data_IF_623051977655
#
_entry.id   IF_623051977655
#
_cell.length_a   1.000
_cell.length_b   1.000
_cell.length_c   1.000
_cell.angle_alpha   90.00
_cell.angle_beta   90.00
_cell.angle_gamma   90.00
#
_symmetry.space_group_name_H-M   'P 1'
#
loop_
_entity.id
_entity.type
_entity.pdbx_description
1 polymer ?
2 branched ?
3 non-polymer ?
4 non-polymer ?
5 non-polymer ?
6 water ?
#
# COMPACT_ATOMS: atom_id res chain seq x y z
N UNK A 1 -9.89 -13.60 -21.15
CA UNK A 1 -9.31 -12.34 -21.71
C UNK A 1 -8.74 -11.50 -20.58
N UNK A 2 -7.86 -10.58 -20.92
CA UNK A 2 -7.26 -9.68 -19.93
C UNK A 2 -8.37 -8.77 -19.42
N UNK A 3 -8.26 -8.33 -18.18
CA UNK A 3 -9.26 -7.43 -17.63
C UNK A 3 -9.02 -6.00 -18.12
N UNK A 4 -10.10 -5.27 -18.36
CA UNK A 4 -10.01 -3.90 -18.79
C UNK A 4 -10.76 -3.01 -17.82
N UNK A 5 -10.15 -1.88 -17.47
CA UNK A 5 -10.73 -0.92 -16.55
C UNK A 5 -11.83 -0.13 -17.23
N UNK A 6 -13.00 -0.75 -17.37
CA UNK A 6 -14.14 -0.14 -18.02
C UNK A 6 -15.17 0.52 -17.11
N UNK A 7 -15.04 0.36 -15.80
CA UNK A 7 -16.00 0.96 -14.90
C UNK A 7 -15.45 2.15 -14.11
N UNK A 8 -16.37 2.94 -13.55
CA UNK A 8 -15.96 4.08 -12.74
C UNK A 8 -16.09 3.63 -11.30
N UNK A 9 -15.65 4.47 -10.36
CA UNK A 9 -15.74 4.12 -8.94
C UNK A 9 -17.18 4.25 -8.45
N UNK A 10 -17.61 3.31 -7.60
CA UNK A 10 -18.95 3.38 -7.03
C UNK A 10 -18.96 4.62 -6.13
N UNK A 11 -20.14 5.16 -5.83
CA UNK A 11 -20.23 6.33 -4.97
C UNK A 11 -19.92 5.94 -3.52
N UNK A 12 -18.91 6.60 -2.96
CA UNK A 12 -18.45 6.34 -1.59
C UNK A 12 -19.17 7.16 -0.53
N UNK A 13 -20.19 6.59 0.11
CA UNK A 13 -20.93 7.29 1.14
C UNK A 13 -20.53 6.87 2.55
N UNK A 14 -19.74 5.79 2.64
CA UNK A 14 -19.23 5.27 3.91
C UNK A 14 -18.37 4.05 3.63
N UNK A 15 -17.92 3.37 4.69
CA UNK A 15 -17.08 2.20 4.52
C UNK A 15 -17.57 1.02 5.37
N UNK A 16 -17.66 -0.15 4.75
CA UNK A 16 -18.08 -1.33 5.48
C UNK A 16 -16.85 -2.20 5.72
N UNK A 17 -16.91 -3.02 6.76
CA UNK A 17 -15.80 -3.92 7.10
C UNK A 17 -15.70 -4.98 5.99
N UNK A 18 -14.48 -5.19 5.48
CA UNK A 18 -14.24 -6.16 4.40
C UNK A 18 -13.52 -7.40 4.91
N UNK A 19 -12.48 -7.19 5.71
CA UNK A 19 -11.72 -8.31 6.22
C UNK A 19 -10.79 -7.91 7.35
N UNK A 20 -10.56 -8.86 8.25
CA UNK A 20 -9.70 -8.64 9.40
C UNK A 20 -9.21 -10.01 9.79
N UNK A 21 -7.92 -10.14 10.09
CA UNK A 21 -7.37 -11.45 10.44
C UNK A 21 -6.93 -11.64 11.88
N UNK A 22 -6.99 -10.59 12.69
CA UNK A 22 -6.60 -10.71 14.10
C UNK A 22 -5.35 -11.57 14.24
N UNK A 23 -4.41 -11.41 13.32
CA UNK A 23 -3.20 -12.23 13.31
C UNK A 23 -2.36 -12.26 14.60
N UNK A 24 -2.07 -11.10 15.19
CA UNK A 24 -1.26 -11.06 16.41
C UNK A 24 -1.92 -11.75 17.61
N UNK A 25 -3.21 -11.51 17.79
CA UNK A 25 -3.98 -12.11 18.89
C UNK A 25 -3.92 -13.63 18.78
N UNK A 26 -4.14 -14.10 17.56
CA UNK A 26 -4.15 -15.53 17.27
C UNK A 26 -2.76 -16.14 17.33
N UNK A 27 -1.80 -15.45 16.73
CA UNK A 27 -0.42 -15.92 16.72
C UNK A 27 0.16 -16.07 18.11
N UNK A 28 -0.52 -15.49 19.10
CA UNK A 28 -0.06 -15.57 20.48
C UNK A 28 0.02 -17.03 20.93
N UNK A 29 -0.83 -17.87 20.34
CA UNK A 29 -0.88 -19.29 20.68
C UNK A 29 -1.10 -20.19 19.47
N UNK A 30 -0.50 -19.83 18.35
CA UNK A 30 -0.59 -20.64 17.13
C UNK A 30 0.60 -20.29 16.25
N UNK A 31 0.85 -21.11 15.22
CA UNK A 31 2.00 -20.88 14.36
C UNK A 31 1.75 -19.85 13.26
N UNK A 32 1.74 -18.58 13.65
CA UNK A 32 1.53 -17.47 12.73
C UNK A 32 2.87 -16.78 12.43
N UNK A 33 3.11 -16.50 11.16
CA UNK A 33 4.35 -15.86 10.73
C UNK A 33 4.41 -14.37 11.04
N UNK A 34 5.61 -13.87 11.27
CA UNK A 34 5.81 -12.46 11.52
C UNK A 34 5.82 -11.83 10.12
N UNK A 35 5.13 -10.72 9.95
CA UNK A 35 5.08 -10.06 8.66
C UNK A 35 5.07 -8.56 8.88
N UNK A 36 4.94 -7.84 7.77
CA UNK A 36 4.83 -6.39 7.74
C UNK A 36 4.65 -6.05 6.26
N UNK A 37 4.30 -4.80 5.99
CA UNK A 37 4.08 -4.35 4.62
C UNK A 37 3.08 -5.28 3.90
N UNK A 38 1.87 -5.42 4.44
CA UNK A 38 0.84 -6.29 3.83
C UNK A 38 -0.07 -5.52 2.91
N UNK A 39 -0.90 -6.27 2.19
CA UNK A 39 -1.89 -5.70 1.30
C UNK A 39 -2.90 -6.76 0.92
N UNK A 40 -3.88 -6.37 0.10
CA UNK A 40 -4.92 -7.27 -0.32
C UNK A 40 -4.93 -7.25 -1.84
N UNK A 41 -5.24 -8.37 -2.47
CA UNK A 41 -5.27 -8.41 -3.93
C UNK A 41 -6.22 -9.51 -4.38
N UNK A 42 -6.98 -9.23 -5.42
CA UNK A 42 -7.96 -10.18 -5.92
C UNK A 42 -7.59 -10.83 -7.24
N UNK A 43 -8.17 -12.00 -7.46
CA UNK A 43 -8.00 -12.77 -8.67
C UNK A 43 -9.41 -12.79 -9.23
N UNK A 44 -9.61 -13.43 -10.39
CA UNK A 44 -10.98 -13.45 -10.90
C UNK A 44 -11.92 -14.26 -10.00
N UNK A 45 -11.36 -15.25 -9.31
CA UNK A 45 -12.18 -16.13 -8.46
C UNK A 45 -12.00 -16.05 -6.95
N UNK A 46 -11.15 -15.14 -6.46
CA UNK A 46 -10.95 -15.02 -5.02
C UNK A 46 -10.03 -13.84 -4.69
N UNK A 47 -10.13 -13.35 -3.46
CA UNK A 47 -9.28 -12.26 -3.02
C UNK A 47 -8.44 -12.75 -1.84
N UNK A 48 -7.20 -12.29 -1.78
CA UNK A 48 -6.31 -12.75 -0.73
C UNK A 48 -5.52 -11.67 -0.01
N UNK A 49 -5.04 -12.02 1.16
CA UNK A 49 -4.22 -11.13 1.96
C UNK A 49 -2.80 -11.40 1.49
N UNK A 50 -1.97 -10.38 1.54
CA UNK A 50 -0.57 -10.47 1.11
C UNK A 50 0.31 -9.77 2.13
N UNK A 51 1.54 -10.24 2.27
CA UNK A 51 2.49 -9.62 3.18
C UNK A 51 3.89 -10.18 3.02
N UNK A 52 4.86 -9.49 3.61
CA UNK A 52 6.25 -9.91 3.57
C UNK A 52 6.62 -10.63 4.85
N UNK A 53 6.70 -11.96 4.77
CA UNK A 53 7.05 -12.76 5.94
C UNK A 53 8.46 -12.41 6.37
N UNK A 54 8.78 -12.74 7.62
CA UNK A 54 10.10 -12.50 8.18
C UNK A 54 10.75 -13.86 8.39
N UNK A 55 10.10 -14.90 7.87
CA UNK A 55 10.63 -16.25 7.98
C UNK A 55 10.80 -16.73 9.41
N UNK A 56 9.72 -16.69 10.19
CA UNK A 56 9.71 -17.12 11.58
C UNK A 56 8.34 -16.82 12.15
N UNK A 57 7.97 -17.49 13.23
CA UNK A 57 6.68 -17.26 13.88
C UNK A 57 6.80 -16.17 14.93
N UNK A 58 5.67 -15.61 15.36
CA UNK A 58 5.69 -14.54 16.37
C UNK A 58 6.29 -15.04 17.67
N UNK A 59 5.89 -16.23 18.09
CA UNK A 59 6.40 -16.83 19.33
C UNK A 59 7.79 -17.44 19.14
N UNK A 60 8.15 -17.71 17.90
CA UNK A 60 9.46 -18.29 17.67
C UNK A 60 10.59 -17.41 18.17
N UNK A 61 11.69 -18.02 18.61
CA UNK A 61 12.83 -17.25 19.11
C UNK A 61 13.46 -16.38 18.02
N UNK A 62 13.26 -16.75 16.75
CA UNK A 62 13.81 -15.97 15.66
C UNK A 62 13.01 -14.70 15.39
N UNK A 63 11.91 -14.51 16.12
CA UNK A 63 11.10 -13.31 15.94
C UNK A 63 11.90 -12.11 16.47
N UNK A 64 12.93 -12.40 17.26
CA UNK A 64 13.77 -11.36 17.86
C UNK A 64 14.62 -10.63 16.81
N UNK A 65 14.30 -9.38 16.53
CA UNK A 65 15.08 -8.63 15.57
C UNK A 65 14.30 -8.34 14.30
N UNK A 66 13.06 -8.80 14.26
CA UNK A 66 12.22 -8.59 13.09
C UNK A 66 11.83 -7.14 12.86
N UNK A 67 12.45 -6.23 13.59
CA UNK A 67 12.16 -4.83 13.35
C UNK A 67 12.90 -4.47 12.05
N UNK A 68 13.89 -5.27 11.68
CA UNK A 68 14.65 -5.03 10.45
C UNK A 68 13.77 -5.24 9.22
N UNK A 69 14.04 -4.49 8.16
CA UNK A 69 13.25 -4.54 6.94
C UNK A 69 13.75 -5.46 5.83
N UNK A 70 15.07 -5.56 5.69
CA UNK A 70 15.63 -6.35 4.61
C UNK A 70 16.60 -7.45 5.03
N UNK A 71 16.15 -8.69 4.99
CA UNK A 71 16.98 -9.84 5.35
C UNK A 71 16.76 -10.92 4.30
N UNK A 72 17.57 -11.97 4.32
CA UNK A 72 17.45 -13.04 3.34
C UNK A 72 16.39 -14.06 3.71
N UNK A 73 15.65 -13.79 4.78
CA UNK A 73 14.62 -14.71 5.26
C UNK A 73 13.19 -14.23 5.02
N UNK A 74 13.04 -13.17 4.23
CA UNK A 74 11.74 -12.60 3.91
C UNK A 74 11.23 -13.11 2.56
N UNK A 75 9.91 -13.07 2.39
CA UNK A 75 9.28 -13.53 1.15
C UNK A 75 7.86 -13.00 1.05
N UNK A 76 7.39 -12.72 -0.16
CA UNK A 76 6.03 -12.25 -0.35
C UNK A 76 5.13 -13.48 -0.25
N UNK A 77 4.24 -13.48 0.73
CA UNK A 77 3.32 -14.60 0.91
C UNK A 77 1.89 -14.10 0.76
N UNK A 78 0.99 -15.02 0.42
CA UNK A 78 -0.42 -14.68 0.28
C UNK A 78 -1.20 -15.77 1.00
N UNK A 79 -2.36 -15.42 1.55
CA UNK A 79 -3.16 -16.40 2.27
C UNK A 79 -4.65 -16.10 2.20
N UNK A 80 -5.51 -17.06 2.60
CA UNK A 80 -6.96 -16.85 2.56
C UNK A 80 -7.42 -15.61 3.32
N UNK A 81 -8.26 -14.83 2.64
CA UNK A 81 -8.79 -13.58 3.17
C UNK A 81 -9.27 -13.65 4.63
N UNK A 82 -8.78 -12.73 5.44
CA UNK A 82 -9.14 -12.65 6.85
C UNK A 82 -8.59 -13.78 7.71
N UNK A 83 -7.90 -14.74 7.09
CA UNK A 83 -7.27 -15.81 7.85
C UNK A 83 -5.94 -15.20 8.27
N UNK A 84 -5.24 -15.81 9.22
CA UNK A 84 -3.96 -15.22 9.62
C UNK A 84 -2.82 -15.86 8.82
N UNK A 85 -1.67 -15.16 8.68
CA UNK A 85 -0.56 -15.74 7.92
C UNK A 85 0.16 -16.83 8.70
N UNK A 86 -0.32 -18.05 8.59
CA UNK A 86 0.30 -19.17 9.29
C UNK A 86 1.30 -19.90 8.41
N UNK A 87 2.13 -20.71 9.05
CA UNK A 87 3.13 -21.51 8.36
C UNK A 87 2.46 -22.48 7.39
N UNK A 88 1.35 -23.06 7.85
CA UNK A 88 0.62 -24.06 7.09
C UNK A 88 -0.36 -23.61 6.00
N UNK A 89 -0.73 -22.34 5.99
CA UNK A 89 -1.69 -21.85 5.00
C UNK A 89 -1.15 -20.74 4.11
N UNK A 90 0.06 -20.29 4.39
CA UNK A 90 0.65 -19.21 3.62
C UNK A 90 1.35 -19.73 2.38
N UNK A 91 1.02 -19.13 1.24
CA UNK A 91 1.63 -19.54 -0.02
C UNK A 91 2.70 -18.53 -0.39
N UNK A 92 3.88 -19.03 -0.78
CA UNK A 92 4.99 -18.15 -1.15
C UNK A 92 4.90 -17.77 -2.62
N UNK A 93 4.80 -16.46 -2.89
CA UNK A 93 4.73 -15.96 -4.25
C UNK A 93 6.16 -15.81 -4.80
N UNK A 94 7.06 -15.31 -3.96
CA UNK A 94 8.46 -15.17 -4.34
C UNK A 94 9.31 -14.65 -3.18
N UNK A 95 10.62 -14.88 -3.28
CA UNK A 95 11.61 -14.48 -2.28
C UNK A 95 12.08 -13.03 -2.43
N UNK A 96 12.15 -12.29 -1.33
CA UNK A 96 12.58 -10.90 -1.38
C UNK A 96 12.02 -10.04 -0.25
N UNK A 97 12.43 -8.76 -0.21
CA UNK A 97 11.99 -7.86 0.84
C UNK A 97 11.26 -6.58 0.41
N UNK A 98 10.69 -6.60 -0.79
CA UNK A 98 9.92 -5.49 -1.35
C UNK A 98 9.13 -6.09 -2.50
N UNK A 99 7.84 -5.78 -2.59
CA UNK A 99 7.05 -6.40 -3.64
C UNK A 99 5.78 -5.69 -4.06
N UNK A 100 5.18 -6.25 -5.10
CA UNK A 100 3.90 -5.81 -5.63
C UNK A 100 3.36 -7.04 -6.35
N UNK A 101 2.05 -7.07 -6.57
CA UNK A 101 1.42 -8.22 -7.21
C UNK A 101 0.03 -7.86 -7.72
N UNK A 102 -0.33 -8.41 -8.87
CA UNK A 102 -1.66 -8.15 -9.44
C UNK A 102 -1.97 -9.20 -10.49
N UNK A 103 -3.26 -9.42 -10.72
CA UNK A 103 -3.73 -10.40 -11.70
C UNK A 103 -4.19 -9.59 -12.92
N UNK A 104 -3.86 -10.05 -14.12
CA UNK A 104 -4.26 -9.30 -15.31
C UNK A 104 -5.53 -9.81 -15.95
N UNK A 105 -6.19 -10.74 -15.27
CA UNK A 105 -7.43 -11.30 -15.79
C UNK A 105 -7.23 -12.73 -16.26
N UNK A 106 -6.00 -13.06 -16.65
CA UNK A 106 -5.68 -14.40 -17.13
C UNK A 106 -4.91 -15.13 -16.05
N UNK A 107 -3.86 -14.48 -15.54
CA UNK A 107 -3.06 -15.06 -14.48
C UNK A 107 -2.44 -13.94 -13.65
N UNK A 108 -1.60 -14.30 -12.68
CA UNK A 108 -1.00 -13.30 -11.81
C UNK A 108 0.49 -13.04 -12.00
N UNK A 109 0.84 -11.76 -11.91
CA UNK A 109 2.22 -11.30 -12.02
C UNK A 109 2.61 -10.87 -10.61
N UNK A 110 3.78 -11.30 -10.16
CA UNK A 110 4.25 -10.94 -8.84
C UNK A 110 5.69 -10.52 -8.97
N UNK A 111 6.08 -9.52 -8.19
CA UNK A 111 7.43 -8.99 -8.25
C UNK A 111 8.06 -8.94 -6.85
N UNK A 112 9.25 -9.51 -6.72
CA UNK A 112 9.98 -9.49 -5.44
C UNK A 112 11.39 -8.96 -5.70
N UNK A 113 11.90 -8.18 -4.76
CA UNK A 113 13.25 -7.63 -4.87
C UNK A 113 14.08 -8.10 -3.68
N UNK A 114 15.31 -8.52 -3.93
CA UNK A 114 16.18 -8.96 -2.85
C UNK A 114 17.61 -8.54 -3.12
N UNK A 115 18.50 -8.86 -2.19
CA UNK A 115 19.91 -8.51 -2.37
C UNK A 115 20.41 -7.47 -1.39
N UNK A 116 21.70 -7.16 -1.42
CA UNK A 116 22.29 -6.16 -0.51
C UNK A 116 21.81 -4.78 -0.94
N UNK A 117 21.96 -3.79 -0.07
CA UNK A 117 21.51 -2.45 -0.41
C UNK A 117 22.08 -1.92 -1.71
N UNK A 118 23.37 -2.13 -1.95
CA UNK A 118 23.99 -1.61 -3.15
C UNK A 118 23.92 -2.53 -4.34
N UNK A 119 23.04 -3.52 -4.33
CA UNK A 119 23.03 -4.43 -5.46
C UNK A 119 21.82 -5.35 -5.54
N UNK A 120 20.65 -4.81 -5.21
CA UNK A 120 19.40 -5.55 -5.22
C UNK A 120 18.98 -5.89 -6.64
N UNK A 121 18.04 -6.82 -6.77
CA UNK A 121 17.52 -7.23 -8.07
C UNK A 121 16.05 -7.61 -7.96
N UNK A 122 15.29 -7.26 -8.98
CA UNK A 122 13.87 -7.58 -9.01
C UNK A 122 13.65 -8.78 -9.93
N UNK A 123 12.76 -9.68 -9.51
CA UNK A 123 12.42 -10.84 -10.32
C UNK A 123 10.91 -10.78 -10.55
N UNK A 124 10.51 -10.70 -11.82
CA UNK A 124 9.09 -10.62 -12.15
C UNK A 124 8.55 -12.00 -12.47
N UNK A 125 7.59 -12.45 -11.67
CA UNK A 125 6.98 -13.75 -11.87
C UNK A 125 5.63 -13.54 -12.56
N UNK A 126 5.25 -14.49 -13.39
CA UNK A 126 3.97 -14.42 -14.11
C UNK A 126 3.50 -15.87 -14.21
N UNK A 127 2.25 -16.11 -13.88
CA UNK A 127 1.70 -17.47 -13.89
C UNK A 127 2.60 -18.34 -13.02
N UNK A 128 3.12 -17.72 -11.96
CA UNK A 128 3.97 -18.36 -10.97
C UNK A 128 5.34 -18.89 -11.41
N UNK A 129 5.85 -18.41 -12.55
CA UNK A 129 7.18 -18.83 -13.01
C UNK A 129 8.02 -17.56 -13.20
N UNK A 130 9.35 -17.64 -12.99
CA UNK A 130 10.17 -16.44 -13.17
C UNK A 130 10.27 -16.12 -14.67
N UNK A 131 10.15 -14.85 -15.04
CA UNK A 131 10.20 -14.51 -16.45
C UNK A 131 11.20 -13.40 -16.77
N UNK A 132 11.22 -12.36 -15.95
CA UNK A 132 12.10 -11.23 -16.19
C UNK A 132 12.82 -10.77 -14.92
N UNK A 133 14.06 -10.31 -15.10
CA UNK A 133 14.87 -9.81 -13.99
C UNK A 133 15.35 -8.40 -14.32
N UNK A 134 15.44 -7.56 -13.30
CA UNK A 134 15.89 -6.18 -13.46
C UNK A 134 16.85 -5.85 -12.33
N UNK A 135 18.08 -5.49 -12.68
CA UNK A 135 19.12 -5.16 -11.71
C UNK A 135 19.00 -3.71 -11.27
N UNK A 136 19.51 -3.40 -10.07
CA UNK A 136 19.47 -2.03 -9.56
C UNK A 136 20.06 -1.07 -10.59
N UNK A 137 19.57 0.17 -10.58
CA UNK A 137 20.08 1.18 -11.49
C UNK A 137 20.67 2.37 -10.75
N UNK A 138 20.46 2.42 -9.44
CA UNK A 138 20.99 3.49 -8.59
C UNK A 138 21.83 2.91 -7.46
N UNK A 139 21.91 1.59 -7.39
CA UNK A 139 22.70 0.91 -6.39
C UNK A 139 22.39 1.35 -4.96
N UNK A 140 21.10 1.49 -4.66
CA UNK A 140 20.67 1.87 -3.32
C UNK A 140 19.23 1.45 -3.02
N UNK A 141 19.09 0.21 -2.57
CA UNK A 141 17.80 -0.37 -2.22
C UNK A 141 16.71 -0.26 -3.29
N UNK A 142 16.86 -1.00 -4.38
CA UNK A 142 15.84 -1.02 -5.43
C UNK A 142 14.60 -1.47 -4.65
N UNK A 143 13.48 -0.79 -4.85
CA UNK A 143 12.27 -1.12 -4.10
C UNK A 143 10.96 -0.77 -4.83
N UNK A 144 9.85 -1.40 -4.43
CA UNK A 144 8.54 -1.16 -5.04
C UNK A 144 7.43 -0.73 -4.10
N UNK A 145 6.22 -0.69 -4.66
CA UNK A 145 4.99 -0.25 -4.00
C UNK A 145 4.62 -0.81 -2.62
N UNK A 146 4.73 -2.12 -2.42
CA UNK A 146 4.34 -2.77 -1.17
C UNK A 146 2.81 -2.89 -1.09
N UNK A 147 2.16 -2.94 -2.27
CA UNK A 147 0.71 -3.14 -2.40
C UNK A 147 0.45 -3.49 -3.87
N UNK A 148 -0.75 -4.01 -4.18
CA UNK A 148 -1.02 -4.43 -5.56
C UNK A 148 -0.88 -3.42 -6.70
N UNK A 149 -0.46 -3.93 -7.86
CA UNK A 149 -0.34 -3.11 -9.05
C UNK A 149 -1.71 -3.16 -9.72
N UNK A 150 -1.85 -2.55 -10.89
CA UNK A 150 -3.12 -2.57 -11.61
C UNK A 150 -2.89 -2.84 -13.10
N UNK A 151 -3.75 -3.66 -13.71
CA UNK A 151 -3.60 -4.01 -15.10
C UNK A 151 -4.73 -3.52 -16.01
N UNK A 152 -4.41 -3.29 -17.29
CA UNK A 152 -5.40 -2.88 -18.27
C UNK A 152 -5.04 -3.51 -19.61
N UNK A 153 -5.92 -4.41 -20.09
CA UNK A 153 -5.71 -5.13 -21.34
C UNK A 153 -4.33 -5.77 -21.38
N UNK A 154 -3.97 -6.44 -20.30
CA UNK A 154 -2.68 -7.11 -20.23
C UNK A 154 -1.50 -6.26 -19.77
N UNK A 155 -1.63 -4.93 -19.84
CA UNK A 155 -0.53 -4.06 -19.44
C UNK A 155 -0.66 -3.69 -17.97
N UNK A 156 0.37 -4.01 -17.18
CA UNK A 156 0.35 -3.71 -15.76
C UNK A 156 1.51 -2.82 -15.32
N UNK A 157 1.24 -1.51 -15.15
CA UNK A 157 2.25 -0.54 -14.75
C UNK A 157 2.67 -0.76 -13.29
N UNK A 158 3.95 -0.62 -13.01
CA UNK A 158 4.47 -0.78 -11.66
C UNK A 158 5.47 0.34 -11.39
N UNK A 159 5.34 1.00 -10.25
CA UNK A 159 6.25 2.07 -9.89
C UNK A 159 7.36 1.56 -8.98
N UNK A 160 8.61 1.77 -9.40
CA UNK A 160 9.81 1.39 -8.66
C UNK A 160 10.56 2.66 -8.30
N UNK A 161 11.50 2.54 -7.38
CA UNK A 161 12.37 3.64 -6.98
C UNK A 161 13.69 3.02 -6.56
N UNK A 162 14.80 3.69 -6.90
CA UNK A 162 16.14 3.21 -6.53
C UNK A 162 16.97 4.46 -6.22
N UNK A 163 17.65 4.46 -5.08
CA UNK A 163 18.44 5.63 -4.72
C UNK A 163 18.16 6.03 -3.29
N UNK A 164 18.50 7.27 -2.94
CA UNK A 164 18.28 7.77 -1.59
C UNK A 164 16.81 7.94 -1.27
N UNK A 165 16.45 7.58 -0.05
CA UNK A 165 15.08 7.70 0.41
C UNK A 165 14.91 9.08 1.04
N UNK A 166 16.02 9.81 1.19
CA UNK A 166 15.97 11.13 1.83
C UNK A 166 16.46 12.27 0.96
N UNK A 167 16.13 12.22 -0.33
CA UNK A 167 16.56 13.26 -1.25
C UNK A 167 16.20 12.84 -2.66
N UNK A 168 16.83 13.44 -3.68
CA UNK A 168 16.55 13.09 -5.08
C UNK A 168 16.83 11.62 -5.35
N UNK A 169 15.92 10.94 -6.03
CA UNK A 169 16.13 9.52 -6.34
C UNK A 169 15.69 9.19 -7.76
N UNK A 170 15.94 7.96 -8.17
CA UNK A 170 15.59 7.52 -9.52
C UNK A 170 14.38 6.59 -9.56
N UNK A 171 13.24 7.18 -9.84
CA UNK A 171 11.97 6.46 -9.91
C UNK A 171 11.67 6.11 -11.35
N UNK A 172 11.07 4.95 -11.56
CA UNK A 172 10.73 4.52 -12.91
C UNK A 172 9.38 3.83 -12.92
N UNK A 173 8.65 3.99 -14.01
CA UNK A 173 7.35 3.34 -14.16
C UNK A 173 7.53 2.27 -15.23
N UNK A 174 7.51 1.01 -14.82
CA UNK A 174 7.65 -0.09 -15.76
C UNK A 174 6.29 -0.53 -16.27
N UNK A 175 6.23 -0.85 -17.56
CA UNK A 175 5.01 -1.31 -18.16
C UNK A 175 5.20 -2.77 -18.55
N UNK A 176 4.62 -3.66 -17.75
CA UNK A 176 4.72 -5.10 -18.01
C UNK A 176 3.50 -5.69 -18.70
N UNK A 177 3.73 -6.79 -19.41
CA UNK A 177 2.66 -7.53 -20.06
C UNK A 177 3.15 -8.97 -20.13
N UNK A 178 2.43 -9.86 -19.45
CA UNK A 178 2.81 -11.28 -19.44
C UNK A 178 4.20 -11.42 -18.82
N UNK A 179 4.47 -10.55 -17.85
CA UNK A 179 5.74 -10.56 -17.15
C UNK A 179 6.92 -10.01 -17.92
N UNK A 180 6.70 -9.61 -19.16
CA UNK A 180 7.78 -9.07 -19.99
C UNK A 180 7.71 -7.56 -20.06
N UNK A 181 8.88 -6.93 -20.15
CA UNK A 181 8.95 -5.46 -20.20
C UNK A 181 8.61 -4.96 -21.59
N UNK A 182 7.63 -4.07 -21.66
CA UNK A 182 7.21 -3.48 -22.92
C UNK A 182 7.87 -2.12 -23.06
N UNK A 183 8.02 -1.46 -21.93
CA UNK A 183 8.59 -0.13 -21.91
C UNK A 183 8.73 0.34 -20.47
N UNK A 184 9.58 1.34 -20.27
CA UNK A 184 9.74 1.92 -18.95
C UNK A 184 10.09 3.38 -19.16
N UNK A 185 9.66 4.23 -18.23
CA UNK A 185 9.90 5.66 -18.30
C UNK A 185 10.41 6.17 -16.97
N UNK A 186 11.21 7.23 -16.98
CA UNK A 186 11.71 7.79 -15.72
C UNK A 186 10.53 8.64 -15.25
N UNK A 187 10.47 8.94 -13.96
CA UNK A 187 9.38 9.74 -13.41
C UNK A 187 9.32 11.14 -14.00
N UNK A 188 8.12 11.63 -14.28
CA UNK A 188 7.94 12.97 -14.82
C UNK A 188 6.90 13.68 -13.95
N UNK A 189 6.57 14.91 -14.32
CA UNK A 189 5.59 15.66 -13.56
C UNK A 189 6.30 16.46 -12.48
N UNK A 190 5.55 16.97 -11.50
CA UNK A 190 6.12 17.77 -10.43
C UNK A 190 6.42 17.04 -9.13
N UNK A 191 6.00 15.79 -8.98
CA UNK A 191 6.28 15.03 -7.76
C UNK A 191 7.80 15.02 -7.61
N UNK A 192 8.31 15.49 -6.47
CA UNK A 192 9.75 15.57 -6.30
C UNK A 192 10.44 14.33 -5.72
N UNK A 193 9.65 13.39 -5.19
CA UNK A 193 10.21 12.15 -4.65
C UNK A 193 9.10 11.13 -4.49
N UNK A 194 9.35 9.91 -4.97
CA UNK A 194 8.35 8.84 -4.92
C UNK A 194 8.71 7.57 -4.14
N UNK A 195 7.71 6.99 -3.50
CA UNK A 195 7.90 5.76 -2.74
C UNK A 195 6.59 5.06 -2.41
N UNK A 196 6.66 3.73 -2.40
CA UNK A 196 5.53 2.86 -2.07
C UNK A 196 4.18 3.37 -2.55
N UNK A 197 3.96 3.32 -3.85
CA UNK A 197 2.72 3.81 -4.40
C UNK A 197 1.55 2.84 -4.21
N UNK A 198 0.38 3.39 -3.87
CA UNK A 198 -0.84 2.61 -3.70
C UNK A 198 -1.64 2.98 -4.92
N UNK A 199 -2.03 1.99 -5.72
CA UNK A 199 -2.76 2.32 -6.92
C UNK A 199 -4.10 1.62 -7.05
N UNK A 200 -4.91 2.15 -7.97
CA UNK A 200 -6.22 1.59 -8.28
C UNK A 200 -6.54 2.00 -9.71
N UNK A 201 -7.46 1.28 -10.34
CA UNK A 201 -7.80 1.59 -11.71
C UNK A 201 -9.27 1.81 -11.93
N UNK A 202 -9.59 2.75 -12.82
CA UNK A 202 -10.97 3.06 -13.15
C UNK A 202 -10.99 3.80 -14.47
N UNK A 203 -11.92 3.40 -15.33
CA UNK A 203 -12.09 4.00 -16.65
C UNK A 203 -10.80 4.19 -17.43
N UNK A 204 -10.06 3.10 -17.61
CA UNK A 204 -8.81 3.09 -18.37
C UNK A 204 -7.71 4.01 -17.85
N UNK A 205 -7.75 4.36 -16.57
CA UNK A 205 -6.72 5.21 -16.02
C UNK A 205 -6.29 4.62 -14.69
N UNK A 206 -5.02 4.77 -14.36
CA UNK A 206 -4.51 4.24 -13.13
C UNK A 206 -3.96 5.37 -12.26
N UNK A 207 -4.52 5.50 -11.07
CA UNK A 207 -4.11 6.53 -10.13
C UNK A 207 -3.30 5.89 -9.01
N UNK A 208 -2.14 6.47 -8.73
CA UNK A 208 -1.31 5.96 -7.67
C UNK A 208 -1.06 7.12 -6.71
N UNK A 209 -1.31 6.87 -5.44
CA UNK A 209 -1.09 7.87 -4.39
C UNK A 209 0.12 7.30 -3.68
N UNK A 210 1.19 8.09 -3.61
CA UNK A 210 2.41 7.59 -3.02
C UNK A 210 2.87 8.36 -1.79
N UNK A 211 4.13 8.19 -1.43
CA UNK A 211 4.74 8.80 -0.27
C UNK A 211 6.03 9.56 -0.61
N UNK A 212 6.08 10.85 -0.30
CA UNK A 212 7.28 11.63 -0.55
C UNK A 212 8.08 11.57 0.74
N UNK A 213 8.98 10.60 0.82
CA UNK A 213 9.75 10.41 2.02
C UNK A 213 10.78 11.47 2.38
N UNK A 214 11.06 12.42 1.49
CA UNK A 214 12.07 13.40 1.90
C UNK A 214 11.56 14.76 2.28
N UNK A 215 10.57 15.29 1.57
CA UNK A 215 10.10 16.62 1.94
C UNK A 215 8.62 16.91 1.99
N UNK A 216 7.78 16.04 1.42
CA UNK A 216 6.34 16.33 1.40
C UNK A 216 5.41 15.64 2.41
N UNK A 217 4.64 16.44 3.14
CA UNK A 217 3.68 15.92 4.11
C UNK A 217 2.36 15.72 3.38
N UNK A 218 2.27 16.31 2.19
CA UNK A 218 1.11 16.16 1.32
C UNK A 218 1.54 14.96 0.50
N UNK A 219 0.61 14.20 -0.06
CA UNK A 219 1.04 13.02 -0.82
C UNK A 219 1.10 13.17 -2.33
N UNK A 220 2.23 12.76 -2.93
CA UNK A 220 2.37 12.85 -4.38
C UNK A 220 1.43 11.88 -5.06
N UNK A 221 1.08 12.18 -6.31
CA UNK A 221 0.20 11.32 -7.05
C UNK A 221 0.66 11.13 -8.48
N UNK A 222 0.61 9.89 -8.93
CA UNK A 222 0.99 9.57 -10.31
C UNK A 222 -0.22 8.96 -11.01
N UNK A 223 -0.65 9.58 -12.10
CA UNK A 223 -1.76 9.02 -12.84
C UNK A 223 -1.19 8.44 -14.12
N UNK A 224 -1.48 7.15 -14.35
CA UNK A 224 -0.95 6.44 -15.50
C UNK A 224 -1.97 6.06 -16.55
N UNK A 225 -1.58 6.25 -17.82
CA UNK A 225 -2.42 5.87 -18.94
C UNK A 225 -1.79 4.56 -19.41
N UNK A 226 -2.47 3.43 -19.14
CA UNK A 226 -2.00 2.09 -19.51
C UNK A 226 -2.05 1.72 -20.99
N UNK A 227 -2.77 2.48 -21.82
CA UNK A 227 -2.82 2.16 -23.24
C UNK A 227 -1.68 2.86 -23.95
N UNK A 228 -1.51 4.15 -23.68
CA UNK A 228 -0.44 4.92 -24.29
C UNK A 228 0.85 4.72 -23.48
N UNK A 229 0.73 4.09 -22.32
CA UNK A 229 1.89 3.87 -21.47
C UNK A 229 2.68 5.17 -21.25
N UNK A 230 2.00 6.15 -20.66
CA UNK A 230 2.56 7.46 -20.33
C UNK A 230 1.96 7.84 -18.98
N UNK A 231 2.57 8.81 -18.30
CA UNK A 231 2.09 9.21 -16.99
C UNK A 231 2.44 10.66 -16.70
N UNK A 232 1.94 11.16 -15.58
CA UNK A 232 2.24 12.49 -15.12
C UNK A 232 2.18 12.42 -13.60
N UNK A 233 2.72 13.42 -12.92
CA UNK A 233 2.71 13.44 -11.46
C UNK A 233 2.44 14.83 -10.94
N UNK A 234 1.92 14.89 -9.72
CA UNK A 234 1.57 16.15 -9.08
C UNK A 234 1.46 15.81 -7.61
N UNK A 235 0.98 16.75 -6.81
CA UNK A 235 0.79 16.49 -5.40
C UNK A 235 -0.67 16.71 -5.12
N UNK A 236 -1.18 16.07 -4.06
CA UNK A 236 -2.56 16.29 -3.70
C UNK A 236 -2.59 17.72 -3.17
N UNK A 237 -3.22 18.62 -3.92
CA UNK A 237 -3.34 20.03 -3.58
C UNK A 237 -3.91 20.33 -2.18
N UNK A 238 -4.94 19.58 -1.80
CA UNK A 238 -5.63 19.78 -0.52
C UNK A 238 -4.75 20.03 0.69
N UNK A 239 -5.22 20.94 1.57
CA UNK A 239 -4.50 21.28 2.81
C UNK A 239 -4.67 20.18 3.86
N UNK A 240 -5.47 19.17 3.56
CA UNK A 240 -5.66 18.07 4.49
C UNK A 240 -4.50 17.12 4.25
N UNK A 241 -3.41 17.33 4.98
CA UNK A 241 -2.21 16.51 4.85
C UNK A 241 -2.44 15.06 5.29
N UNK A 242 -1.94 14.11 4.51
CA UNK A 242 -2.14 12.70 4.85
C UNK A 242 -0.92 11.80 5.03
N UNK A 243 0.27 12.37 5.20
CA UNK A 243 1.42 11.51 5.43
C UNK A 243 1.61 11.47 6.93
N UNK A 244 2.75 10.97 7.39
CA UNK A 244 3.00 10.90 8.83
C UNK A 244 4.42 10.42 9.10
N UNK A 245 5.14 11.11 10.00
CA UNK A 245 4.69 12.31 10.73
C UNK A 245 4.37 13.44 9.77
N UNK A 246 3.80 14.53 10.29
CA UNK A 246 3.43 15.66 9.45
C UNK A 246 3.10 16.88 10.32
N UNK A 247 3.20 18.10 9.77
CA UNK A 247 2.88 19.30 10.55
C UNK A 247 1.36 19.38 10.59
N UNK A 248 0.83 20.41 11.26
CA UNK A 248 -0.62 20.58 11.36
C UNK A 248 -1.24 21.02 10.02
N UNK A 249 -2.52 20.71 9.82
CA UNK A 249 -3.22 21.10 8.60
C UNK A 249 -3.28 22.59 8.41
N UNK A 250 -2.87 23.10 7.24
CA UNK A 250 -2.93 24.53 6.98
C UNK A 250 -4.29 24.80 6.33
N UNK A 251 -4.47 25.98 5.76
CA UNK A 251 -5.73 26.33 5.10
C UNK A 251 -5.56 26.24 3.58
N UNK A 252 -4.29 26.28 3.15
CA UNK A 252 -3.96 26.16 1.73
C UNK A 252 -2.91 25.09 1.57
N UNK A 253 -3.06 24.24 0.56
CA UNK A 253 -2.10 23.18 0.34
C UNK A 253 -1.18 23.50 -0.83
N UNK A 254 -0.46 22.50 -1.29
CA UNK A 254 0.45 22.68 -2.41
C UNK A 254 0.22 21.61 -3.44
N UNK A 255 0.04 22.05 -4.68
CA UNK A 255 -0.24 21.18 -5.79
C UNK A 255 0.99 20.59 -6.50
N UNK A 256 2.01 21.42 -6.71
CA UNK A 256 3.17 20.95 -7.44
C UNK A 256 4.48 20.96 -6.68
N UNK A 257 4.39 21.04 -5.36
CA UNK A 257 5.58 21.04 -4.52
C UNK A 257 5.24 20.29 -3.25
N UNK A 258 6.26 19.92 -2.47
CA UNK A 258 5.97 19.22 -1.23
C UNK A 258 5.62 20.20 -0.13
N UNK A 259 4.60 19.89 0.67
CA UNK A 259 4.28 20.76 1.77
C UNK A 259 5.35 20.43 2.81
N UNK A 260 6.09 21.44 3.30
CA UNK A 260 7.16 21.27 4.29
C UNK A 260 6.74 21.23 5.76
N UNK A 261 7.70 20.89 6.61
CA UNK A 261 7.45 20.79 8.03
C UNK A 261 8.10 19.55 8.60
N UNK A 262 8.29 18.53 7.78
CA UNK A 262 8.91 17.28 8.18
C UNK A 262 9.76 16.75 7.02
N UNK A 263 10.95 16.24 7.34
CA UNK A 263 11.85 15.73 6.33
C UNK A 263 12.24 14.27 6.59
N UNK A 264 12.71 13.60 5.53
CA UNK A 264 13.20 12.24 5.60
C UNK A 264 12.40 11.23 6.42
N UNK A 265 11.12 11.06 6.10
CA UNK A 265 10.32 10.11 6.85
C UNK A 265 8.90 10.10 6.29
N UNK A 266 8.09 9.14 6.70
CA UNK A 266 6.72 9.07 6.21
C UNK A 266 6.13 7.69 6.42
N UNK A 267 4.98 7.43 5.80
CA UNK A 267 4.31 6.14 5.90
C UNK A 267 3.59 5.88 4.58
N UNK A 268 3.50 4.62 4.14
CA UNK A 268 2.79 4.33 2.90
C UNK A 268 1.33 4.66 3.14
N UNK A 269 0.67 5.27 2.16
CA UNK A 269 -0.73 5.63 2.30
C UNK A 269 -1.45 5.57 0.98
N UNK A 270 -2.70 6.04 0.95
CA UNK A 270 -3.47 6.01 -0.30
C UNK A 270 -4.62 7.00 -0.25
N UNK A 271 -5.29 7.15 -1.38
CA UNK A 271 -6.43 8.04 -1.48
C UNK A 271 -7.25 7.63 -2.71
N UNK A 272 -8.49 8.09 -2.76
CA UNK A 272 -9.35 7.84 -3.90
C UNK A 272 -9.73 9.23 -4.37
N UNK A 273 -9.20 9.61 -5.52
CA UNK A 273 -9.41 10.93 -6.11
C UNK A 273 -10.38 10.82 -7.30
N UNK A 274 -11.65 11.07 -7.01
CA UNK A 274 -12.72 10.95 -8.01
C UNK A 274 -13.67 12.15 -7.90
N UNK A 275 -13.16 13.34 -8.17
CA UNK A 275 -13.96 14.55 -8.11
C UNK A 275 -14.52 14.77 -6.73
N UNK A 276 -15.83 14.94 -6.62
CA UNK A 276 -16.46 15.13 -5.31
C UNK A 276 -16.47 13.81 -4.54
N UNK A 277 -16.38 12.70 -5.27
CA UNK A 277 -16.39 11.38 -4.66
C UNK A 277 -14.97 11.02 -4.26
N UNK A 278 -14.28 11.96 -3.63
CA UNK A 278 -12.89 11.77 -3.23
C UNK A 278 -12.74 11.56 -1.73
N UNK A 279 -12.00 10.51 -1.36
CA UNK A 279 -11.76 10.21 0.04
C UNK A 279 -10.26 10.06 0.29
N UNK A 280 -9.80 10.56 1.42
CA UNK A 280 -8.39 10.48 1.77
C UNK A 280 -8.21 9.68 3.04
N UNK A 281 -7.10 8.96 3.13
CA UNK A 281 -6.82 8.19 4.32
C UNK A 281 -5.64 8.83 5.03
N UNK A 282 -5.60 8.73 6.35
CA UNK A 282 -4.49 9.28 7.12
C UNK A 282 -4.53 8.76 8.55
N UNK A 283 -3.37 8.78 9.20
CA UNK A 283 -3.29 8.37 10.59
C UNK A 283 -3.92 9.58 11.27
N UNK A 284 -4.53 9.39 12.45
CA UNK A 284 -5.14 10.51 13.13
C UNK A 284 -4.04 11.36 13.75
N UNK A 285 -3.02 10.68 14.28
CA UNK A 285 -1.88 11.36 14.90
C UNK A 285 -0.97 11.99 13.84
N UNK A 286 -0.40 13.15 14.16
CA UNK A 286 0.50 13.83 13.23
C UNK A 286 1.94 13.48 13.55
N UNK A 287 2.17 12.93 14.74
CA UNK A 287 3.52 12.59 15.13
C UNK A 287 3.89 11.11 15.07
N UNK A 288 2.88 10.24 15.09
CA UNK A 288 3.17 8.82 15.04
C UNK A 288 2.12 8.04 14.28
N UNK A 289 2.40 6.76 14.06
CA UNK A 289 1.49 5.88 13.35
C UNK A 289 0.41 5.36 14.28
N UNK A 290 -0.47 6.24 14.73
CA UNK A 290 -1.55 5.84 15.62
C UNK A 290 -2.89 6.27 15.03
N UNK A 291 -3.88 5.39 15.14
CA UNK A 291 -5.19 5.72 14.60
C UNK A 291 -5.24 5.79 13.09
N UNK A 292 -6.44 5.76 12.53
CA UNK A 292 -6.65 5.85 11.09
C UNK A 292 -8.06 6.37 10.81
N UNK A 293 -8.15 7.29 9.85
CA UNK A 293 -9.44 7.85 9.50
C UNK A 293 -9.55 8.07 8.00
N UNK A 294 -10.79 8.05 7.52
CA UNK A 294 -11.07 8.30 6.12
C UNK A 294 -11.73 9.66 6.11
N UNK A 295 -11.38 10.50 5.13
CA UNK A 295 -11.97 11.83 5.05
C UNK A 295 -12.42 12.18 3.64
N UNK A 296 -13.69 12.50 3.49
CA UNK A 296 -14.22 12.87 2.19
C UNK A 296 -13.82 14.33 1.95
N UNK A 297 -12.90 14.52 1.01
CA UNK A 297 -12.40 15.83 0.67
C UNK A 297 -12.64 16.06 -0.82
N UNK A 298 -13.82 16.59 -1.17
CA UNK A 298 -14.15 16.85 -2.57
C UNK A 298 -13.05 17.57 -3.35
N UNK A 299 -12.70 17.02 -4.51
CA UNK A 299 -11.69 17.59 -5.39
C UNK A 299 -10.35 17.86 -4.74
N UNK A 300 -10.04 17.12 -3.69
CA UNK A 300 -8.76 17.30 -2.99
C UNK A 300 -7.62 17.48 -3.98
N UNK A 301 -7.50 16.53 -4.90
CA UNK A 301 -6.43 16.53 -5.90
C UNK A 301 -6.18 17.85 -6.62
N UNK A 302 -7.25 18.61 -6.87
CA UNK A 302 -7.11 19.86 -7.60
C UNK A 302 -7.44 21.14 -6.82
N UNK A 303 -8.07 21.00 -5.67
CA UNK A 303 -8.47 22.14 -4.85
C UNK A 303 -7.49 22.27 -3.68
N UNK A 304 -6.64 23.29 -3.74
CA UNK A 304 -5.64 23.49 -2.68
C UNK A 304 -6.24 24.10 -1.42
N UNK A 305 -7.58 24.15 -1.37
CA UNK A 305 -8.28 24.70 -0.21
C UNK A 305 -9.42 23.78 0.25
N UNK A 306 -9.52 22.60 -0.36
CA UNK A 306 -10.59 21.66 -0.01
C UNK A 306 -10.44 21.07 1.41
N UNK A 307 -11.53 21.11 2.16
CA UNK A 307 -11.59 20.59 3.53
C UNK A 307 -12.63 19.48 3.67
N UNK A 308 -12.56 18.68 4.74
CA UNK A 308 -13.50 17.57 4.95
C UNK A 308 -14.97 17.95 4.90
N UNK A 309 -15.80 17.04 4.39
CA UNK A 309 -17.22 17.28 4.34
C UNK A 309 -17.93 16.05 4.93
N UNK A 310 -17.13 15.03 5.21
CA UNK A 310 -17.64 13.79 5.81
C UNK A 310 -16.42 12.99 6.23
N UNK A 311 -16.62 11.99 7.08
CA UNK A 311 -15.50 11.18 7.50
C UNK A 311 -15.91 9.92 8.22
N UNK A 312 -14.92 9.09 8.52
CA UNK A 312 -15.17 7.85 9.24
C UNK A 312 -13.87 7.42 9.86
N UNK A 313 -13.93 7.09 11.15
CA UNK A 313 -12.74 6.63 11.86
C UNK A 313 -12.65 5.13 11.63
N UNK A 314 -11.45 4.65 11.35
CA UNK A 314 -11.23 3.24 11.10
C UNK A 314 -10.52 2.64 12.31
N UNK A 315 -9.59 3.41 12.87
CA UNK A 315 -8.82 3.00 14.03
C UNK A 315 -8.68 4.22 14.95
N UNK A 316 -8.97 4.03 16.24
CA UNK A 316 -8.90 5.11 17.22
C UNK A 316 -7.49 5.57 17.44
N UNK A 317 -7.35 6.85 17.82
CA UNK A 317 -6.02 7.39 18.04
C UNK A 317 -5.26 6.76 19.20
N UNK A 318 -5.89 5.82 19.90
CA UNK A 318 -5.23 5.14 21.01
C UNK A 318 -4.87 3.71 20.60
N UNK A 319 -4.84 3.46 19.31
CA UNK A 319 -4.48 2.15 18.78
C UNK A 319 -3.47 2.38 17.67
N UNK A 320 -2.53 1.45 17.50
CA UNK A 320 -1.50 1.58 16.48
C UNK A 320 -1.97 1.19 15.08
N UNK A 321 -1.51 1.94 14.07
CA UNK A 321 -1.87 1.64 12.70
C UNK A 321 -0.59 1.35 11.93
N UNK A 322 -0.44 1.96 10.77
CA UNK A 322 0.76 1.72 9.98
C UNK A 322 0.49 1.96 8.51
N UNK A 323 1.14 1.19 7.65
CA UNK A 323 0.94 1.31 6.21
C UNK A 323 -0.54 1.15 5.87
N UNK A 324 -0.94 1.71 4.73
CA UNK A 324 -2.31 1.58 4.25
C UNK A 324 -2.24 1.69 2.73
N UNK A 325 -3.01 0.85 2.04
CA UNK A 325 -2.98 0.87 0.58
C UNK A 325 -4.31 0.55 -0.06
N UNK A 326 -4.40 0.77 -1.37
CA UNK A 326 -5.62 0.53 -2.12
C UNK A 326 -5.65 -0.75 -2.94
N UNK A 327 -6.85 -1.27 -3.12
CA UNK A 327 -7.09 -2.46 -3.92
C UNK A 327 -8.59 -2.48 -4.21
N UNK A 328 -8.99 -3.21 -5.24
CA UNK A 328 -10.40 -3.33 -5.60
C UNK A 328 -10.63 -4.69 -6.23
N UNK A 329 -11.85 -5.18 -6.15
CA UNK A 329 -12.20 -6.46 -6.76
C UNK A 329 -12.66 -6.17 -8.19
N UNK A 330 -11.71 -6.06 -9.11
CA UNK A 330 -12.01 -5.77 -10.51
C UNK A 330 -12.86 -6.81 -11.22
N UNK A 331 -13.28 -7.85 -10.51
CA UNK A 331 -14.08 -8.90 -11.11
C UNK A 331 -15.42 -9.13 -10.40
N UNK A 332 -15.85 -8.17 -9.61
CA UNK A 332 -17.11 -8.27 -8.90
C UNK A 332 -18.27 -7.95 -9.83
N UNK A 333 -19.46 -8.34 -9.40
CA UNK A 333 -20.67 -8.10 -10.16
C UNK A 333 -20.95 -6.61 -10.02
N UNK A 334 -21.78 -6.05 -10.90
CA UNK A 334 -22.07 -4.65 -10.75
C UNK A 334 -21.73 -3.76 -11.93
N UNK A 335 -21.98 -2.48 -11.72
CA UNK A 335 -21.76 -1.46 -12.74
C UNK A 335 -20.56 -0.58 -12.45
N UNK A 336 -20.12 -0.57 -11.20
CA UNK A 336 -19.00 0.27 -10.80
C UNK A 336 -17.95 -0.50 -10.01
N UNK A 337 -16.78 0.11 -9.85
CA UNK A 337 -15.69 -0.50 -9.11
C UNK A 337 -15.82 -0.03 -7.66
N UNK A 338 -15.83 -0.97 -6.74
CA UNK A 338 -15.99 -0.70 -5.32
C UNK A 338 -14.64 -0.42 -4.66
N UNK A 339 -14.43 0.83 -4.26
CA UNK A 339 -13.17 1.22 -3.63
C UNK A 339 -12.96 0.48 -2.31
N UNK A 340 -11.77 -0.12 -2.15
CA UNK A 340 -11.43 -0.83 -0.92
C UNK A 340 -10.04 -0.40 -0.47
N UNK A 341 -9.69 -0.74 0.76
CA UNK A 341 -8.39 -0.41 1.31
C UNK A 341 -8.15 -1.24 2.55
N UNK A 342 -6.88 -1.39 2.89
CA UNK A 342 -6.47 -2.15 4.07
C UNK A 342 -5.59 -1.22 4.91
N UNK A 343 -5.46 -1.51 6.20
CA UNK A 343 -4.63 -0.72 7.08
C UNK A 343 -3.81 -1.71 7.87
N UNK A 344 -2.49 -1.55 7.82
CA UNK A 344 -1.58 -2.42 8.56
C UNK A 344 -1.58 -1.93 10.01
N UNK A 345 -1.91 -2.83 10.93
CA UNK A 345 -1.93 -2.49 12.35
C UNK A 345 -0.65 -3.07 12.96
N UNK A 346 0.38 -2.25 13.03
CA UNK A 346 1.68 -2.64 13.56
C UNK A 346 1.72 -2.83 15.08
N UNK A 347 2.38 -3.91 15.51
CA UNK A 347 2.54 -4.23 16.92
C UNK A 347 4.00 -4.55 17.14
N UNK A 348 4.49 -4.27 18.35
CA UNK A 348 5.89 -4.55 18.65
C UNK A 348 6.75 -3.32 18.47
N UNK A 349 8.05 -3.51 18.24
CA UNK A 349 8.96 -2.39 18.08
C UNK A 349 8.66 -1.52 16.86
N UNK A 350 9.04 -0.23 16.91
CA UNK A 350 9.74 0.42 18.02
C UNK A 350 8.81 0.97 19.12
N UNK A 351 7.53 1.10 18.83
CA UNK A 351 6.57 1.63 19.80
C UNK A 351 6.35 0.77 21.03
N UNK A 352 6.38 -0.56 20.86
CA UNK A 352 6.18 -1.47 21.98
C UNK A 352 7.41 -2.35 22.13
N UNK A 353 8.45 -1.81 22.77
CA UNK A 353 9.70 -2.54 22.93
C UNK A 353 9.82 -3.54 24.07
N UNK A 354 8.71 -3.90 24.70
CA UNK A 354 8.76 -4.90 25.78
C UNK A 354 9.04 -6.25 25.12
N UNK A 355 8.67 -6.36 23.85
CA UNK A 355 8.89 -7.57 23.08
C UNK A 355 10.04 -7.26 22.14
N UNK A 356 10.62 -8.27 21.52
CA UNK A 356 11.75 -8.05 20.63
C UNK A 356 11.37 -8.16 19.17
N UNK A 357 10.08 -8.32 18.91
CA UNK A 357 9.60 -8.45 17.54
C UNK A 357 8.79 -7.26 17.05
N UNK A 358 8.56 -7.26 15.75
CA UNK A 358 7.74 -6.25 15.09
C UNK A 358 6.86 -7.01 14.11
N UNK A 359 5.56 -6.96 14.31
CA UNK A 359 4.66 -7.64 13.40
C UNK A 359 3.44 -6.77 13.21
N UNK A 360 2.36 -7.36 12.71
CA UNK A 360 1.13 -6.62 12.46
C UNK A 360 0.01 -7.56 12.11
N UNK A 361 -1.20 -7.02 12.06
CA UNK A 361 -2.38 -7.78 11.66
C UNK A 361 -2.99 -6.91 10.56
N UNK A 362 -4.15 -7.32 10.05
CA UNK A 362 -4.77 -6.53 8.98
C UNK A 362 -6.22 -6.20 9.20
N UNK A 363 -6.63 -5.03 8.70
CA UNK A 363 -8.01 -4.61 8.72
C UNK A 363 -8.26 -4.11 7.31
N UNK A 364 -9.42 -4.43 6.77
CA UNK A 364 -9.73 -4.00 5.42
C UNK A 364 -11.17 -3.56 5.35
N UNK A 365 -11.43 -2.56 4.53
CA UNK A 365 -12.77 -2.03 4.34
C UNK A 365 -12.96 -1.71 2.87
N UNK A 366 -14.22 -1.75 2.43
CA UNK A 366 -14.58 -1.40 1.07
C UNK A 366 -15.73 -0.41 1.26
N UNK A 367 -16.02 0.40 0.24
CA UNK A 367 -17.06 1.41 0.33
C UNK A 367 -18.49 0.92 0.13
N UNK A 368 -19.41 1.69 0.69
CA UNK A 368 -20.84 1.40 0.61
C UNK A 368 -21.56 2.64 0.10
N UNK A 369 -22.64 2.45 -0.65
CA UNK A 369 -23.39 3.59 -1.15
C UNK A 369 -24.37 4.05 -0.09
N UNK A 370 -24.37 3.34 1.03
CA UNK A 370 -25.22 3.68 2.15
C UNK A 370 -24.37 4.49 3.11
N UNK A 371 -25.01 5.14 4.07
CA UNK A 371 -24.30 5.92 5.09
C UNK A 371 -24.29 5.07 6.35
N UNK A 372 -23.40 4.08 6.36
CA UNK A 372 -23.28 3.15 7.47
C UNK A 372 -22.70 3.69 8.76
N UNK A 373 -23.18 3.17 9.87
CA UNK A 373 -22.67 3.58 11.16
C UNK A 373 -21.21 3.14 11.25
N UNK A 374 -20.41 3.82 12.06
CA UNK A 374 -19.00 3.47 12.18
C UNK A 374 -18.61 2.74 13.45
N UNK A 375 -17.45 2.09 13.41
CA UNK A 375 -16.87 1.38 14.55
C UNK A 375 -15.36 1.44 14.35
N UNK A 376 -14.59 1.18 15.39
CA UNK A 376 -13.13 1.22 15.26
C UNK A 376 -12.62 -0.21 15.32
N UNK A 377 -11.55 -0.48 14.57
CA UNK A 377 -10.99 -1.82 14.51
C UNK A 377 -9.50 -1.95 14.85
N UNK A 378 -9.17 -2.01 16.14
CA UNK A 378 -7.80 -2.14 16.64
C UNK A 378 -7.27 -3.56 16.43
N UNK A 379 -5.94 -3.73 16.52
CA UNK A 379 -5.35 -5.05 16.36
C UNK A 379 -6.02 -6.01 17.32
N UNK A 380 -6.18 -5.57 18.56
CA UNK A 380 -6.84 -6.40 19.57
C UNK A 380 -5.94 -7.25 20.44
N UNK A 381 -4.64 -7.30 20.14
CA UNK A 381 -3.72 -8.10 20.94
C UNK A 381 -3.32 -7.40 22.22
N UNK A 382 -3.00 -8.20 23.24
CA UNK A 382 -2.58 -7.70 24.53
C UNK A 382 -1.09 -7.99 24.70
N UNK A 383 -0.27 -6.98 24.43
CA UNK A 383 1.19 -7.07 24.51
C UNK A 383 1.70 -7.76 25.76
N UNK A 384 1.02 -7.58 26.87
CA UNK A 384 1.44 -8.20 28.12
C UNK A 384 1.51 -9.72 28.06
N UNK A 385 0.68 -10.32 27.22
CA UNK A 385 0.65 -11.77 27.10
C UNK A 385 1.90 -12.37 26.49
N UNK A 386 2.59 -11.57 25.67
CA UNK A 386 3.81 -12.01 25.00
C UNK A 386 5.03 -11.88 25.91
N UNK A 387 4.81 -11.32 27.09
CA UNK A 387 5.88 -11.14 28.05
C UNK A 387 5.96 -12.40 28.91
#
# INVERSE_FOLDING_TARGET
DFNNLTKGLCTINSWHIYGKDNAVRIGEDSDVLVTREPYVSCDPDECRFYALSQGTTIRGKHSNGTIHDRSQYRALISWPLSSPPTVYNSRVECIGWSSTSCHDGKTRMSICISGPNNNASAVIWYNRRPVTEINTWARNILRTQESECVCHNGVCPVVFTDGSATGPAETRIYYFKEGKILKWEPLAGTAKHIEECSCYGERAEITCTCRDNWQGSNRPVIRIDPVAMTHTSQYICSPVLTDNPRPNDPTVGKCNDPYPGNNNNGVKGFSYLDGVNTWLGRTISIASRSGYEMLKVPNALTDDKSKPTQGQTIVLNTDWSGYSGSFMDYWAEGECYRACFYVELIRGRPKEDKVWWTSNSIVSMCSSTEFLGQWDWPDGAKIEYFL
#
